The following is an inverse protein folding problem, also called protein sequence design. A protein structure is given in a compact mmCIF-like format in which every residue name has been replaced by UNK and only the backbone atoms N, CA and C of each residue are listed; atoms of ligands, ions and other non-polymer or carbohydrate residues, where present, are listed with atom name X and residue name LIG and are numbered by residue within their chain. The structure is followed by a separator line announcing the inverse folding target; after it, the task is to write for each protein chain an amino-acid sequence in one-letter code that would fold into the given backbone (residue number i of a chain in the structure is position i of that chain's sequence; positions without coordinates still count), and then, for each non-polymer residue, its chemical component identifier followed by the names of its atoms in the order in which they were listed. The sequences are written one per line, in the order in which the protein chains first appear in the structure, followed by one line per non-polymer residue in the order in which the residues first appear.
data_IF_685022355900
#
_entry.id   IF_685022355900
#
_cell.length_a   1.000
_cell.length_b   1.000
_cell.length_c   1.000
_cell.angle_alpha   90.00
_cell.angle_beta   90.00
_cell.angle_gamma   90.00
#
_symmetry.space_group_name_H-M   'P 1'
#
loop_
_entity.id
_entity.type
_entity.pdbx_description
1 polymer ?
#
# COMPACT_ATOMS: atom_id res chain seq x y z
N UNK A 1 35.38 -10.85 2.32
CA UNK A 1 33.88 -10.06 2.74
C UNK A 1 32.85 -10.04 1.44
N UNK A 2 32.80 -10.72 1.54
CA UNK A 2 31.18 -10.88 -0.25
C UNK A 2 29.79 -10.69 0.90
N UNK A 3 29.70 -9.13 0.31
CA UNK A 3 28.14 -8.57 0.64
C UNK A 3 27.09 -9.69 0.22
N UNK A 4 26.21 -10.05 1.16
CA UNK A 4 25.06 -10.90 0.81
C UNK A 4 23.78 -9.91 0.37
N UNK A 5 24.09 -9.14 -1.02
CA UNK A 5 23.24 -8.48 -1.44
C UNK A 5 21.34 -9.38 -1.20
N UNK A 6 20.56 -8.85 -0.25
CA UNK A 6 19.34 -9.45 -0.27
C UNK A 6 18.20 -8.91 -0.91
N UNK A 7 17.78 -9.55 -2.29
CA UNK A 7 17.25 -9.37 -3.13
C UNK A 7 15.58 -9.14 -2.93
N UNK A 8 15.18 -7.75 -2.92
CA UNK A 8 14.61 -7.71 -1.92
C UNK A 8 13.11 -7.97 -3.06
N UNK A 9 12.37 -9.10 -2.54
CA UNK A 9 11.22 -9.54 -3.34
C UNK A 9 10.27 -9.05 -3.16
N UNK A 10 9.58 -7.81 -4.01
CA UNK A 10 8.68 -6.94 -4.19
C UNK A 10 7.26 -8.25 -4.78
N UNK A 11 6.76 -8.98 -3.23
CA UNK A 11 5.48 -9.52 -3.95
C UNK A 11 4.08 -8.46 -4.36
N UNK A 12 4.29 -8.36 -5.30
CA UNK A 12 2.65 -7.58 -6.15
C UNK A 12 1.72 -8.15 -5.60
N UNK A 13 1.21 -8.17 -4.62
CA UNK A 13 -0.05 -8.36 -4.40
C UNK A 13 -0.86 -7.79 -5.40
N UNK A 14 -1.01 -8.32 -6.19
CA UNK A 14 -1.73 -8.45 -7.26
C UNK A 14 -3.53 -8.39 -6.66
N UNK A 15 -3.66 -8.18 -6.45
CA UNK A 15 -5.27 -8.05 -5.58
C UNK A 15 -6.22 -8.61 -6.92
N UNK A 16 -6.40 -9.66 -7.35
CA UNK A 16 -7.04 -10.56 -8.09
C UNK A 16 -8.68 -10.78 -7.41
N UNK A 17 -9.46 -10.45 -7.99
CA UNK A 17 -10.60 -10.01 -7.11
C UNK A 17 -11.62 -11.18 -6.30
N UNK A 18 -11.87 -10.70 -4.93
CA UNK A 18 -12.78 -11.86 -4.35
C UNK A 18 -13.87 -11.55 -4.26
N UNK A 19 -15.07 -11.87 -4.40
CA UNK A 19 -16.26 -11.77 -4.41
C UNK A 19 -16.41 -10.98 -3.36
N UNK A 20 -17.14 -9.96 -3.06
CA UNK A 20 -18.05 -10.08 -1.46
C UNK A 20 -19.08 -10.74 -1.30
N UNK A 21 -18.13 -11.64 0.08
CA UNK A 21 -19.48 -12.24 1.11
C UNK A 21 -18.87 -11.52 2.23
N UNK A 22 -20.52 -10.34 2.51
CA UNK A 22 -20.46 -9.76 3.45
C UNK A 22 -20.85 -10.21 4.40
N UNK A 23 -19.49 -10.56 5.95
CA UNK A 23 -19.15 -10.44 7.00
C UNK A 23 -18.84 -9.01 7.40
N UNK A 24 -19.46 -8.08 7.85
CA UNK A 24 -18.86 -6.88 8.65
C UNK A 24 -17.63 -7.52 9.58
N UNK A 25 -16.34 -7.38 9.20
CA UNK A 25 -15.34 -7.32 10.39
C UNK A 25 -15.53 -7.15 11.22
N UNK A 26 -15.57 -7.80 12.63
CA UNK A 26 -15.28 -7.29 13.49
C UNK A 26 -14.41 -6.17 13.94
N UNK A 27 -14.30 -5.41 14.90
CA UNK A 27 -14.17 -4.03 14.90
C UNK A 27 -12.87 -4.11 14.64
N UNK A 28 -12.09 -3.16 13.56
CA UNK A 28 -11.05 -2.93 13.28
C UNK A 28 -10.19 -2.26 14.46
N UNK A 29 -9.16 -2.50 14.93
CA UNK A 29 -8.39 -1.88 15.35
C UNK A 29 -7.71 -0.96 14.38
N UNK A 30 -7.57 0.51 15.06
CA UNK A 30 -6.93 1.40 13.97
C UNK A 30 -5.81 1.88 14.53
N UNK A 31 -4.45 2.06 13.22
CA UNK A 31 -3.51 2.95 13.72
C UNK A 31 -3.42 3.54 15.27
N UNK A 32 -2.66 3.40 16.30
CA UNK A 32 -2.47 4.20 17.53
C UNK A 32 -1.01 4.68 17.98
N UNK A 33 -0.93 5.82 18.95
CA UNK A 33 0.02 6.48 18.70
C UNK A 33 1.03 6.90 17.36
N UNK A 34 0.05 7.88 16.68
CA UNK A 34 0.14 8.24 15.20
C UNK A 34 1.08 9.29 15.52
N UNK A 35 2.08 8.82 15.07
CA UNK A 35 3.51 10.38 14.93
C UNK A 35 3.46 10.82 13.59
N UNK A 36 4.12 11.89 13.35
CA UNK A 36 5.12 12.34 11.93
C UNK A 36 6.28 12.38 12.51
N UNK A 37 6.76 12.00 11.58
CA UNK A 37 8.34 12.08 11.02
C UNK A 37 9.38 12.12 9.76
N UNK A 38 10.03 11.29 9.47
CA UNK A 38 11.45 11.54 8.51
C UNK A 38 12.04 12.57 8.47
N UNK A 39 12.84 12.89 7.50
CA UNK A 39 13.74 13.52 7.24
C UNK A 39 13.09 14.92 6.56
N UNK A 40 11.79 15.45 6.66
CA UNK A 40 11.31 16.72 6.32
C UNK A 40 9.85 16.60 7.15
N UNK A 41 10.21 16.18 8.75
CA UNK A 41 9.30 16.06 9.48
C UNK A 41 7.80 16.50 9.37
N UNK A 42 8.32 18.14 9.06
CA UNK A 42 7.44 19.35 8.93
C UNK A 42 6.69 19.18 7.50
N UNK A 43 6.96 18.60 6.71
CA UNK A 43 6.64 18.51 4.93
C UNK A 43 5.16 17.32 4.85
N UNK A 44 4.06 18.00 5.67
CA UNK A 44 2.91 17.08 6.17
C UNK A 44 1.40 17.70 5.91
N UNK A 45 0.05 17.97 5.38
CA UNK A 45 -0.85 18.59 5.81
C UNK A 45 -1.71 17.19 6.39
N UNK A 46 -3.03 17.96 7.09
CA UNK A 46 -4.01 17.13 7.49
C UNK A 46 -5.12 18.14 7.18
N UNK A 47 -5.73 16.99 6.49
CA UNK A 47 -7.16 17.35 6.18
C UNK A 47 -8.52 16.90 6.78
N UNK A 48 -9.06 17.38 7.26
CA UNK A 48 -10.65 16.70 8.07
C UNK A 48 -11.52 17.12 7.09
N UNK A 49 -12.69 16.36 7.17
CA UNK A 49 -14.18 16.65 6.39
C UNK A 49 -14.99 17.50 6.92
N UNK A 50 -15.68 18.58 5.97
CA UNK A 50 -16.92 19.10 5.99
C UNK A 50 -17.78 19.07 5.08
N UNK A 51 -18.95 18.27 5.03
CA UNK A 51 -19.84 18.01 3.98
C UNK A 51 -19.10 16.85 3.10
N UNK A 52 -19.33 16.84 1.75
CA UNK A 52 -18.22 16.19 0.68
C UNK A 52 -17.22 16.65 0.33
N UNK A 53 -16.36 17.56 1.39
CA UNK A 53 -15.38 18.54 1.11
C UNK A 53 -14.27 17.58 2.05
N UNK A 54 -12.59 17.58 1.66
CA UNK A 54 -11.78 17.58 2.54
C UNK A 54 -11.16 19.04 2.93
N UNK A 55 -11.06 19.59 3.93
CA UNK A 55 -10.50 20.61 4.11
C UNK A 55 -9.14 20.95 4.94
N UNK A 56 -8.41 21.79 5.02
CA UNK A 56 -7.14 22.21 6.08
C UNK A 56 -7.73 22.18 7.27
N UNK A 57 -6.72 21.43 8.40
CA UNK A 57 -6.96 21.66 9.66
C UNK A 57 -5.72 21.31 10.37
N UNK A 58 -5.68 21.92 11.80
CA UNK A 58 -4.42 22.11 11.97
C UNK A 58 -3.56 20.55 12.40
N UNK A 59 -2.10 20.87 11.89
CA UNK A 59 -1.21 19.65 12.29
C UNK A 59 -1.03 19.60 13.90
N UNK A 60 -2.16 18.71 14.26
CA UNK A 60 -1.98 18.22 15.58
C UNK A 60 -1.96 16.80 15.27
N UNK A 61 -1.23 16.15 16.58
CA UNK A 61 -1.49 14.38 16.83
C UNK A 61 -3.24 14.04 17.06
N UNK A 62 -3.47 14.73 17.50
CA UNK A 62 -5.49 14.56 17.90
C UNK A 62 -6.05 14.68 16.61
N UNK A 63 -5.77 15.75 15.70
CA UNK A 63 -6.36 15.48 14.12
C UNK A 63 -5.35 14.31 13.45
N UNK A 64 -4.09 14.01 13.48
CA UNK A 64 -3.65 13.06 12.80
C UNK A 64 -4.20 12.08 13.19
N UNK A 65 -4.22 11.60 14.31
CA UNK A 65 -5.34 9.98 14.72
C UNK A 65 -6.66 10.03 14.70
N UNK A 66 -7.48 11.40 14.40
CA UNK A 66 -8.79 11.40 14.38
C UNK A 66 -9.00 10.87 12.67
N UNK A 67 -7.87 11.01 11.98
CA UNK A 67 -8.02 11.06 10.44
C UNK A 67 -7.83 8.93 10.31
N UNK A 68 -7.19 8.76 10.81
CA UNK A 68 -7.00 6.83 10.84
C UNK A 68 -8.30 6.26 11.42
N UNK A 69 -8.62 7.05 12.16
CA UNK A 69 -9.74 6.05 12.72
C UNK A 69 -10.88 5.95 11.67
N UNK A 70 -10.40 6.72 10.70
CA UNK A 70 -12.22 6.14 9.15
C UNK A 70 -11.80 4.83 8.63
N UNK A 71 -12.77 4.62 7.65
CA UNK A 71 -12.61 3.50 6.70
C UNK A 71 -12.74 4.16 5.04
N UNK A 72 -12.88 2.88 4.20
CA UNK A 72 -13.30 3.32 2.75
C UNK A 72 -14.80 3.49 2.64
N UNK A 73 -15.92 2.94 3.67
CA UNK A 73 -17.25 3.57 3.70
C UNK A 73 -17.54 4.95 4.52
N UNK A 74 -16.41 5.00 5.22
CA UNK A 74 -16.90 6.54 6.07
C UNK A 74 -15.07 7.16 6.32
N UNK A 75 -14.96 8.11 5.53
CA UNK A 75 -13.91 8.60 5.44
C UNK A 75 -14.01 9.73 6.00
N UNK A 76 -12.76 9.85 7.02
CA UNK A 76 -12.71 11.24 7.88
C UNK A 76 -11.68 12.03 7.39
N UNK A 77 -10.53 12.04 6.48
CA UNK A 77 -9.91 12.80 5.88
C UNK A 77 -9.20 12.28 5.50
N UNK A 78 -7.85 13.00 5.39
CA UNK A 78 -6.26 12.08 5.23
C UNK A 78 -5.22 12.97 5.75
N UNK A 79 -4.22 12.27 5.78
CA UNK A 79 -2.70 13.15 6.06
C UNK A 79 -1.89 13.03 4.66
N UNK A 80 -1.31 14.31 4.36
CA UNK A 80 -0.53 14.20 2.79
C UNK A 80 0.84 14.31 3.35
N UNK A 81 1.80 13.28 2.83
CA UNK A 81 3.26 13.19 3.74
C UNK A 81 3.56 14.00 2.27
N UNK A 82 4.49 14.78 2.38
CA UNK A 82 5.44 15.22 1.61
C UNK A 82 4.79 16.50 0.76
N UNK A 83 3.83 17.16 1.40
CA UNK A 83 2.75 18.16 0.87
C UNK A 83 3.33 18.78 -0.18
N UNK A 84 5.05 19.08 -0.06
CA UNK A 84 5.60 20.26 -0.85
C UNK A 84 6.07 19.35 -2.66
N UNK A 85 5.44 18.54 -2.55
CA UNK A 85 5.93 17.61 -3.38
C UNK A 85 5.85 18.36 -5.20
N UNK A 86 4.65 18.93 -4.91
CA UNK A 86 4.30 19.63 -6.31
C UNK A 86 4.88 20.94 -6.60
N UNK A 87 5.63 21.41 -5.34
CA UNK A 87 6.08 22.83 -5.20
C UNK A 87 7.17 23.10 -5.74
N UNK A 88 7.93 24.81 -6.08
CA UNK A 88 9.26 24.77 -6.12
C UNK A 88 10.09 24.50 -5.32
N UNK A 89 11.26 24.19 -5.38
CA UNK A 89 11.80 23.92 -4.48
C UNK A 89 12.09 22.77 -3.74
N UNK A 90 10.94 21.43 -4.04
CA UNK A 90 11.09 20.40 -3.62
C UNK A 90 12.61 19.42 -2.87
N UNK A 91 12.42 19.27 -1.86
CA UNK A 91 14.28 18.28 -1.53
C UNK A 91 13.38 16.69 -2.18
N UNK A 92 13.56 16.43 -2.69
CA UNK A 92 12.75 14.90 -3.28
C UNK A 92 14.39 13.66 -2.40
N UNK A 93 15.09 14.40 -1.78
CA UNK A 93 16.12 13.82 -0.77
C UNK A 93 15.19 13.45 0.15
N UNK A 94 14.40 13.81 0.38
CA UNK A 94 13.84 13.57 1.79
C UNK A 94 12.32 13.06 1.59
N UNK A 95 11.99 12.35 3.17
CA UNK A 95 10.82 12.08 3.39
C UNK A 95 10.20 12.08 4.37
N UNK A 96 8.60 12.35 4.43
CA UNK A 96 7.83 12.54 5.33
C UNK A 96 7.35 10.95 6.04
N UNK A 97 7.25 10.76 7.05
CA UNK A 97 6.38 9.24 7.60
C UNK A 97 5.61 9.74 8.34
N UNK A 98 4.42 9.12 8.49
CA UNK A 98 3.54 8.28 9.73
C UNK A 98 3.81 7.41 10.78
N UNK A 99 3.98 7.21 11.60
CA UNK A 99 4.38 6.01 12.47
C UNK A 99 3.46 5.56 13.28
N UNK A 100 3.21 4.72 13.92
CA UNK A 100 1.75 4.28 14.86
C UNK A 100 2.24 2.66 15.22
N UNK A 101 1.40 2.28 16.24
CA UNK A 101 1.54 0.81 16.37
C UNK A 101 -0.28 0.09 16.25
N UNK A 102 -0.11 -0.98 15.41
CA UNK A 102 -1.25 -2.13 14.91
C UNK A 102 -0.67 -3.04 15.11
N UNK A 103 -1.87 -3.94 15.42
CA UNK A 103 -1.09 -5.38 15.68
C UNK A 103 -0.47 -5.67 17.14
N UNK A 104 -0.03 -4.81 17.54
CA UNK A 104 0.90 -4.74 18.67
C UNK A 104 2.08 -4.49 17.87
N UNK A 105 2.81 -3.93 17.05
CA UNK A 105 3.40 -3.56 15.88
C UNK A 105 3.61 -2.51 15.81
N UNK A 106 5.31 -1.81 15.24
CA UNK A 106 5.05 -0.78 14.91
C UNK A 106 4.88 -0.53 13.18
N UNK A 107 4.22 0.45 12.86
CA UNK A 107 3.92 0.47 11.25
C UNK A 107 4.83 1.69 11.24
N UNK A 108 5.50 2.07 10.21
CA UNK A 108 6.07 2.96 9.27
C UNK A 108 5.30 3.27 8.50
N UNK A 109 4.55 4.06 7.55
CA UNK A 109 4.40 4.77 6.45
C UNK A 109 5.00 5.83 5.79
N UNK A 110 5.57 6.01 4.41
CA UNK A 110 6.12 6.94 4.04
C UNK A 110 6.44 7.72 2.82
N UNK A 111 6.47 8.79 2.71
CA UNK A 111 6.46 9.24 1.36
C UNK A 111 7.91 8.93 0.76
N UNK A 112 7.82 8.68 -0.55
CA UNK A 112 9.10 8.19 -1.67
C UNK A 112 10.39 9.56 -2.12
N UNK A 113 11.06 9.28 -1.91
CA UNK A 113 12.27 10.00 -2.34
C UNK A 113 13.01 9.58 -3.86
N UNK A 114 13.19 10.49 -4.43
CA UNK A 114 14.17 10.20 -5.67
C UNK A 114 14.82 8.61 -5.44
N UNK A 115 15.70 8.23 -4.71
CA UNK A 115 16.31 7.14 -3.97
C UNK A 115 15.31 5.71 -4.24
N UNK A 116 14.29 5.91 -3.68
CA UNK A 116 13.20 4.81 -3.73
C UNK A 116 12.85 4.44 -4.99
N UNK A 117 12.65 5.37 -6.04
CA UNK A 117 11.90 4.82 -7.60
C UNK A 117 13.45 4.73 -8.01
N UNK A 118 14.44 4.79 -7.86
CA UNK A 118 15.62 4.35 -8.42
C UNK A 118 15.90 2.68 -7.93
N UNK A 119 15.03 2.22 -7.10
CA UNK A 119 15.39 1.15 -6.24
C UNK A 119 14.90 -0.18 -7.18
N UNK A 120 15.76 -1.29 -7.32
CA UNK A 120 15.53 -2.10 -8.43
C UNK A 120 14.21 -3.50 -7.48
N UNK A 121 13.40 -3.95 -8.75
CA UNK A 121 12.59 -4.63 -8.08
C UNK A 121 12.73 -5.41 -9.16
N UNK A 122 11.28 -6.00 -8.96
CA UNK A 122 10.86 -7.47 -9.73
C UNK A 122 11.58 -7.24 -11.10
N UNK A 123 12.31 -8.35 -11.61
CA UNK A 123 12.64 -7.72 -12.85
C UNK A 123 13.83 -7.19 -13.51
N UNK A 124 14.39 -6.93 -12.18
CA UNK A 124 15.63 -5.74 -12.54
C UNK A 124 15.02 -4.49 -13.46
N UNK A 125 14.20 -3.67 -13.16
CA UNK A 125 13.43 -2.53 -13.41
C UNK A 125 13.41 -1.86 -11.96
N UNK A 126 13.61 -0.40 -12.37
CA UNK A 126 13.55 0.46 -10.97
C UNK A 126 12.02 -0.03 -11.04
N UNK A 127 11.34 0.59 -9.26
CA UNK A 127 10.55 1.22 -8.95
C UNK A 127 9.69 2.01 -9.67
N UNK A 128 10.06 3.09 -10.48
CA UNK A 128 9.70 4.22 -11.71
C UNK A 128 9.23 3.41 -12.57
N UNK A 129 10.20 2.51 -12.99
CA UNK A 129 10.00 2.06 -14.39
C UNK A 129 8.61 0.52 -14.05
N UNK A 130 8.94 0.15 -12.89
CA UNK A 130 7.43 -1.04 -13.01
C UNK A 130 6.22 -0.37 -12.79
N UNK A 131 5.94 0.42 -11.50
CA UNK A 131 5.00 1.04 -11.15
C UNK A 131 4.43 2.02 -12.76
N UNK A 132 4.98 2.38 -13.41
CA UNK A 132 4.60 3.26 -14.65
C UNK A 132 4.11 2.18 -15.75
N UNK A 133 4.46 0.84 -15.79
CA UNK A 133 4.32 0.22 -16.84
C UNK A 133 3.17 -0.61 -16.26
N UNK A 134 2.82 -0.85 -14.81
CA UNK A 134 1.89 -1.59 -13.81
C UNK A 134 0.59 -0.62 -14.45
N UNK A 135 0.47 0.64 -14.56
CA UNK A 135 -0.06 1.88 -14.32
C UNK A 135 -0.60 1.63 -15.92
N UNK A 136 0.17 1.46 -16.98
CA UNK A 136 -0.41 1.33 -18.07
C UNK A 136 -1.01 0.28 -18.56
N UNK A 137 -0.70 -0.90 -18.19
CA UNK A 137 -1.52 -2.00 -18.25
C UNK A 137 -2.72 -2.26 -17.64
N UNK A 138 -2.65 -1.81 -16.40
CA UNK A 138 -4.04 -1.60 -15.79
C UNK A 138 -5.19 -0.72 -16.28
N UNK A 139 -4.72 0.27 -16.61
CA UNK A 139 -5.60 1.40 -17.43
C UNK A 139 -5.98 1.31 -18.97
N UNK A 140 -5.39 -0.40 -19.51
CA UNK A 140 -5.52 -0.55 -20.91
C UNK A 140 -4.95 -0.41 -22.18
N UNK A 141 -3.56 0.46 -21.12
CA UNK A 141 -2.52 0.89 -22.40
C UNK A 141 -1.39 -0.32 -22.44
N UNK A 142 -1.03 -1.52 -22.05
CA UNK A 142 -0.43 -2.85 -22.47
C UNK A 142 0.33 -2.41 -23.97
N UNK A 143 -0.05 -1.93 -24.74
CA UNK A 143 0.22 -1.65 -26.24
C UNK A 143 1.10 -0.53 -26.35
N UNK A 144 0.92 0.35 -25.47
CA UNK A 144 2.02 1.49 -25.86
C UNK A 144 3.78 0.76 -25.39
N UNK A 145 3.52 -0.45 -24.35
CA UNK A 145 4.84 -0.81 -23.78
C UNK A 145 5.40 -1.48 -24.58
N UNK A 146 4.59 -2.48 -25.73
CA UNK A 146 5.34 -2.90 -27.14
C UNK A 146 5.96 -1.76 -28.35
N UNK A 147 5.61 -0.71 -28.29
CA UNK A 147 6.33 0.54 -29.04
C UNK A 147 7.46 1.27 -27.79
N UNK A 148 8.46 0.82 -28.59
CA UNK A 148 9.53 1.71 -27.79
C UNK A 148 9.63 3.61 -27.76
N UNK A 149 9.09 3.56 -29.32
CA UNK A 149 8.81 5.30 -28.99
C UNK A 149 7.55 5.78 -28.38
N UNK A 150 6.43 5.47 -28.44
CA UNK A 150 5.35 5.36 -27.74
C UNK A 150 5.33 5.65 -26.24
N UNK A 151 5.89 4.82 -25.74
CA UNK A 151 6.14 4.40 -24.13
C UNK A 151 7.50 5.01 -24.11
N UNK A 152 8.67 5.69 -24.73
CA UNK A 152 9.58 6.64 -23.73
C UNK A 152 8.90 8.26 -24.07
N UNK A 153 8.03 8.47 -25.13
CA UNK A 153 7.03 9.36 -25.37
C UNK A 153 6.04 9.38 -23.88
N UNK A 154 5.29 8.69 -23.59
CA UNK A 154 4.55 8.39 -22.59
C UNK A 154 5.44 8.70 -20.95
N UNK A 155 6.39 8.28 -21.04
CA UNK A 155 7.49 8.15 -19.53
C UNK A 155 7.76 9.39 -19.75
N UNK A 156 8.71 10.30 -20.54
CA UNK A 156 9.29 11.79 -20.83
C UNK A 156 8.03 12.77 -20.21
N UNK A 157 6.70 12.23 -20.73
CA UNK A 157 6.05 13.34 -20.83
C UNK A 157 5.48 13.38 -19.02
N UNK A 158 4.88 11.89 -19.04
CA UNK A 158 5.06 12.24 -17.23
C UNK A 158 6.30 12.23 -16.23
N UNK A 159 7.46 11.81 -16.42
CA UNK A 159 8.70 12.35 -15.63
C UNK A 159 8.74 13.76 -15.35
N UNK A 160 8.61 14.60 -17.03
CA UNK A 160 9.29 15.42 -17.26
C UNK A 160 7.82 16.69 -16.19
N UNK A 161 6.66 16.43 -15.94
CA UNK A 161 5.69 16.83 -15.45
C UNK A 161 5.70 16.55 -14.08
N UNK A 162 6.74 16.13 -13.73
CA UNK A 162 7.35 16.26 -11.88
C UNK A 162 5.99 14.72 -11.49
N UNK A 163 6.07 13.72 -12.34
CA UNK A 163 4.96 12.50 -11.83
C UNK A 163 5.75 11.99 -10.79
N UNK A 164 7.32 11.66 -10.87
CA UNK A 164 7.72 10.73 -9.77
C UNK A 164 6.94 11.17 -8.62
N UNK A 165 7.63 12.36 -8.52
CA UNK A 165 7.44 13.66 -6.88
C UNK A 165 5.76 13.51 -7.03
N UNK A 166 4.96 13.51 -7.63
CA UNK A 166 3.34 13.57 -7.77
C UNK A 166 2.59 12.16 -7.45
N UNK A 167 3.45 11.14 -7.25
CA UNK A 167 2.90 10.05 -6.87
C UNK A 167 3.87 9.27 -5.59
N UNK A 168 4.45 10.59 -5.24
CA UNK A 168 5.85 9.91 -4.09
C UNK A 168 5.01 10.95 -2.89
N UNK A 169 3.93 11.21 -2.40
CA UNK A 169 3.21 11.92 -1.66
C UNK A 169 1.81 11.47 -0.98
N UNK A 170 1.79 10.14 -0.28
CA UNK A 170 0.55 9.62 -0.36
C UNK A 170 -0.04 10.19 0.51
N UNK A 171 -1.43 10.37 0.61
CA UNK A 171 -2.51 10.57 1.35
C UNK A 171 -3.31 9.80 1.98
N UNK A 172 -2.83 9.55 3.27
CA UNK A 172 -3.17 8.35 4.56
C UNK A 172 -4.52 9.06 4.44
N UNK A 173 -5.68 8.10 4.35
CA UNK A 173 -6.89 8.35 4.63
C UNK A 173 -7.53 7.74 5.78
N UNK A 174 -6.49 6.55 6.17
CA UNK A 174 -7.20 5.49 7.26
C UNK A 174 -6.00 4.52 7.35
N UNK A 175 -6.57 3.90 8.86
CA UNK A 175 -4.95 2.36 8.68
C UNK A 175 -6.04 1.39 9.87
N UNK A 176 -6.35 0.69 9.18
CA UNK A 176 -7.36 -0.28 10.10
C UNK A 176 -7.18 -2.06 9.90
N UNK A 177 -6.64 -2.88 11.11
CA UNK A 177 -6.63 -4.00 10.85
C UNK A 177 -7.53 -5.13 11.11
N UNK A 178 -8.12 -5.93 10.20
CA UNK A 178 -8.76 -6.80 10.60
C UNK A 178 -7.95 -7.89 11.69
N UNK A 179 -9.12 -8.01 12.77
CA UNK A 179 -8.30 -8.11 14.25
C UNK A 179 -8.78 -10.19 13.92
N UNK A 180 -9.10 -10.58 12.90
CA UNK A 180 -9.60 -12.08 12.58
C UNK A 180 -8.58 -12.36 12.18
N UNK A 181 -8.26 -11.47 10.79
CA UNK A 181 -7.26 -12.43 9.44
C UNK A 181 -5.89 -11.71 9.89
N UNK A 182 -5.35 -10.97 10.83
CA UNK A 182 -4.77 -9.75 11.22
C UNK A 182 -4.40 -9.13 9.74
N UNK A 183 -4.96 -8.93 8.45
CA UNK A 183 -5.48 -8.26 7.65
C UNK A 183 -5.48 -6.19 7.98
N UNK A 184 -3.87 -5.82 7.36
CA UNK A 184 -4.01 -4.45 7.65
C UNK A 184 -4.61 -4.02 6.04
N UNK A 185 -5.45 -2.82 6.13
CA UNK A 185 -5.99 -2.00 5.36
C UNK A 185 -5.36 -0.72 5.57
N UNK A 186 -4.86 -0.01 4.33
CA UNK A 186 -4.37 1.32 4.18
C UNK A 186 -5.27 2.16 3.09
N UNK A 187 -6.02 2.90 3.77
CA UNK A 187 -6.37 3.94 2.90
C UNK A 187 -5.75 4.74 1.95
N UNK A 188 -5.51 5.29 1.26
CA UNK A 188 -5.19 6.51 0.46
C UNK A 188 -6.19 6.78 -0.48
N UNK A 189 -6.54 8.56 0.07
CA UNK A 189 -7.34 9.47 -0.94
C UNK A 189 -6.19 10.23 -1.85
N UNK A 190 -7.07 10.31 -3.84
CA UNK A 190 -5.99 10.13 -4.46
C UNK A 190 -7.18 10.90 -5.24
N UNK A 191 -6.78 10.89 -6.54
CA UNK A 191 -7.84 11.24 -8.34
C UNK A 191 -8.22 9.97 -8.07
N UNK A 192 -9.80 9.78 -8.53
CA UNK A 192 -10.01 8.72 -9.26
C UNK A 192 -9.91 8.88 -10.80
N UNK A 193 -9.63 10.23 -11.30
CA UNK A 193 -9.49 9.72 -12.79
C UNK A 193 -7.84 10.49 -12.60
N UNK A 194 -7.15 9.48 -12.75
CA UNK A 194 -5.55 10.55 -13.10
C UNK A 194 -5.18 10.10 -14.16
N UNK A 195 -6.21 10.34 -15.13
CA UNK A 195 -5.90 10.83 -16.46
C UNK A 195 -4.83 12.13 -16.81
N UNK A 196 -4.96 13.47 -15.93
CA UNK A 196 -4.22 14.43 -16.60
C UNK A 196 -2.43 14.31 -15.31
N UNK A 197 -2.46 13.54 -14.52
CA UNK A 197 -1.50 13.32 -13.90
C UNK A 197 -0.75 12.38 -14.80
N UNK A 198 -1.13 11.55 -15.44
CA UNK A 198 -0.11 10.51 -16.50
C UNK A 198 0.10 11.33 -17.76
N UNK A 199 -0.89 11.92 -18.53
CA UNK A 199 -0.66 12.48 -19.64
C UNK A 199 -0.99 13.78 -19.67
N UNK A 200 -1.26 14.66 -18.74
CA UNK A 200 -1.36 15.91 -18.69
C UNK A 200 -0.30 16.57 -20.05
N UNK A 201 0.68 16.94 -19.87
CA UNK A 201 1.63 17.22 -20.69
C UNK A 201 1.84 16.86 -22.40
N UNK A 202 0.87 15.87 -22.49
CA UNK A 202 1.27 15.29 -24.33
C UNK A 202 0.34 16.28 -24.74
N UNK A 203 0.45 16.40 -26.18
CA UNK A 203 -0.15 17.49 -26.89
C UNK A 203 -1.26 16.63 -27.33
N UNK A 204 -2.32 17.25 -27.78
CA UNK A 204 -3.51 16.99 -28.52
C UNK A 204 -3.25 15.63 -29.62
N UNK A 205 -2.69 15.39 -30.14
CA UNK A 205 -2.34 14.60 -31.27
C UNK A 205 -1.57 13.25 -30.59
N UNK A 206 -0.49 13.94 -29.73
CA UNK A 206 -0.26 12.39 -28.61
C UNK A 206 -1.38 11.91 -27.92
N UNK A 207 -1.87 12.36 -27.20
CA UNK A 207 -3.30 12.06 -26.60
C UNK A 207 -4.12 11.23 -27.55
N UNK A 208 -4.06 11.65 -28.85
CA UNK A 208 -5.57 10.80 -29.57
C UNK A 208 -4.55 9.55 -29.79
N UNK A 209 -3.57 9.58 -30.47
CA UNK A 209 -2.85 8.44 -30.66
C UNK A 209 -2.49 7.55 -29.61
N UNK A 210 -2.24 7.80 -28.21
CA UNK A 210 -2.34 6.93 -27.64
C UNK A 210 -3.49 6.42 -26.91
N UNK A 211 -4.69 7.60 -27.03
CA UNK A 211 -6.29 7.07 -26.63
C UNK A 211 -6.00 5.64 -27.93
N UNK A 212 -6.17 6.23 -28.91
CA UNK A 212 -6.31 5.03 -30.36
C UNK A 212 -6.03 3.06 -29.90
N UNK A 213 -4.61 3.56 -29.38
CA UNK A 213 -4.22 1.92 -28.44
C UNK A 213 -4.59 1.64 -27.41
N UNK A 214 -5.91 2.11 -26.44
CA UNK A 214 -6.34 1.91 -25.21
C UNK A 214 -6.85 0.65 -25.94
N UNK A 215 -7.18 -0.25 -24.83
CA UNK A 215 -7.98 -1.63 -25.04
C UNK A 215 -9.63 -0.98 -24.75
N UNK A 216 -9.59 -1.98 -26.01
CA UNK A 216 -11.47 -1.53 -26.00
C UNK A 216 -11.98 -1.59 -25.12
N UNK A 217 -12.23 -2.22 -24.43
CA UNK A 217 -12.91 -2.32 -22.86
C UNK A 217 -13.00 -1.49 -22.21
N UNK A 218 -11.50 -0.55 -22.24
CA UNK A 218 -11.41 0.29 -20.93
C UNK A 218 -11.69 2.28 -21.61
N UNK A 219 -11.90 1.83 -23.04
CA UNK A 219 -12.46 3.15 -23.32
C UNK A 219 -13.84 3.87 -22.75
N UNK A 220 -13.61 5.29 -22.12
CA UNK A 220 -14.43 5.75 -21.75
C UNK A 220 -14.48 5.62 -20.20
N UNK A 221 -13.93 4.69 -19.44
CA UNK A 221 -13.51 4.60 -18.03
C UNK A 221 -11.60 5.18 -17.46
N UNK A 222 -12.20 5.85 -16.29
CA UNK A 222 -11.00 6.64 -15.42
C UNK A 222 -10.14 5.94 -15.77
N UNK A 223 -8.74 6.40 -15.55
CA UNK A 223 -7.55 5.79 -15.31
C UNK A 223 -7.11 5.82 -13.97
N UNK A 224 -7.32 4.92 -13.11
CA UNK A 224 -7.05 4.87 -11.97
C UNK A 224 -5.50 4.83 -11.54
N UNK A 225 -5.04 5.42 -10.67
CA UNK A 225 -3.49 5.36 -10.35
C UNK A 225 -3.62 5.49 -8.80
N UNK A 226 -2.88 4.77 -7.96
CA UNK A 226 -2.84 5.22 -6.07
C UNK A 226 -1.55 5.69 -6.56
N UNK A 227 -1.35 6.82 -5.30
CA UNK A 227 0.29 7.26 -5.27
C UNK A 227 1.28 5.56 -4.64
N UNK A 228 2.08 5.73 -4.49
CA UNK A 228 2.83 4.90 -3.94
C UNK A 228 3.23 5.57 -2.21
N UNK A 229 3.59 4.57 -1.61
CA UNK A 229 3.46 4.55 -0.34
C UNK A 229 4.72 3.53 0.13
N UNK A 230 5.65 3.62 0.85
CA UNK A 230 6.86 3.18 1.42
C UNK A 230 6.52 2.30 2.49
N UNK A 231 6.40 1.39 3.27
CA UNK A 231 5.88 0.63 4.19
C UNK A 231 7.14 0.54 5.10
N UNK A 232 7.32 0.51 6.28
CA UNK A 232 8.33 -1.03 7.04
C UNK A 232 7.08 -1.44 8.60
N UNK A 233 7.03 -2.47 8.39
CA UNK A 233 5.75 -3.68 9.09
C UNK A 233 6.87 -4.89 9.28
N UNK A 234 7.28 -5.20 11.47
CA UNK A 234 8.13 -6.29 11.40
C UNK A 234 9.41 -6.63 10.71
N UNK A 235 9.98 -5.58 10.49
CA UNK A 235 11.56 -5.56 9.74
C UNK A 235 11.26 -5.78 8.28
N UNK A 236 10.12 -6.06 7.82
CA UNK A 236 9.70 -5.85 6.23
C UNK A 236 9.89 -4.29 5.60
N UNK A 237 10.32 -4.11 5.10
CA UNK A 237 10.54 -2.58 4.31
C UNK A 237 10.31 -2.88 2.90
N UNK A 238 8.55 -2.13 2.28
CA UNK A 238 8.30 -2.15 0.68
C UNK A 238 7.07 -1.39 0.65
N UNK A 239 7.11 -1.41 -0.84
CA UNK A 239 5.98 -0.49 -1.19
C UNK A 239 4.81 -0.82 -1.94
N UNK A 240 3.47 -0.19 -1.73
CA UNK A 240 2.45 -0.57 -1.69
C UNK A 240 1.65 0.46 -3.10
N UNK A 241 0.85 0.08 -3.92
CA UNK A 241 0.16 1.01 -4.46
C UNK A 241 -0.87 0.02 -5.35
N UNK A 242 -1.93 0.45 -5.63
CA UNK A 242 -2.73 0.12 -6.66
C UNK A 242 -3.60 0.94 -7.98
N UNK A 243 -4.17 -0.07 -8.77
CA UNK A 243 -4.68 0.78 -9.72
C UNK A 243 -6.12 0.47 -9.86
N UNK A 244 -6.75 0.50 -8.63
CA UNK A 244 -8.60 0.06 -8.73
C UNK A 244 -8.52 1.21 -7.33
N UNK A 245 -9.67 2.17 -7.65
CA UNK A 245 -10.48 3.14 -6.59
C UNK A 245 -11.52 2.79 -6.37
N UNK A 246 -12.19 3.10 -5.78
CA UNK A 246 -13.53 3.40 -5.21
C UNK A 246 -13.98 4.98 -4.91
N UNK A 247 -15.29 5.27 -5.32
CA UNK A 247 -15.45 6.96 -4.97
C UNK A 247 -15.29 7.07 -3.64
N UNK A 248 -14.95 8.19 -3.37
CA UNK A 248 -14.43 8.24 -1.77
C UNK A 248 -15.62 8.91 -1.36
N UNK A 249 -16.70 9.63 -2.03
CA UNK A 249 -17.52 10.95 -1.76
C UNK A 249 -16.89 12.03 -1.29
N UNK A 250 -15.99 12.07 -1.62
CA UNK A 250 -15.10 13.32 -0.74
C UNK A 250 -14.60 14.36 -2.35
N UNK A 251 -14.34 15.47 -1.84
CA UNK A 251 -13.60 16.38 -3.03
C UNK A 251 -12.75 17.12 -2.29
N UNK A 252 -11.06 17.60 -2.46
CA UNK A 252 -10.88 18.68 -2.42
C UNK A 252 -11.25 19.97 -1.69
N UNK A 253 -11.13 21.18 -1.20
CA UNK A 253 -11.89 22.12 -1.14
C UNK A 253 -11.46 22.95 -1.90
N UNK A 254 -9.96 23.16 -2.15
CA UNK A 254 -8.95 23.87 -3.03
C UNK A 254 -9.19 23.84 -4.46
N UNK A 255 -9.21 22.56 -4.49
CA UNK A 255 -9.09 22.14 -6.36
C UNK A 255 -10.34 21.50 -6.79
N UNK A 256 -11.40 21.11 -6.12
CA UNK A 256 -12.58 20.16 -6.52
C UNK A 256 -12.16 18.84 -7.07
N UNK A 257 -11.18 18.49 -7.55
CA UNK A 257 -10.84 17.13 -7.56
C UNK A 257 -9.60 16.30 -7.28
N UNK A 258 -9.09 16.33 -6.47
CA UNK A 258 -8.35 15.43 -5.73
C UNK A 258 -9.10 14.93 -4.70
N UNK A 259 -8.84 14.14 -3.93
CA UNK A 259 -9.29 13.07 -2.63
C UNK A 259 -10.65 12.68 -2.78
N UNK A 260 -11.08 12.11 -4.50
CA UNK A 260 -11.87 11.93 -4.96
C UNK A 260 -12.12 10.09 -5.46
N UNK A 261 -11.33 9.56 -5.10
CA UNK A 261 -10.70 8.06 -5.28
C UNK A 261 -10.20 8.05 -3.85
N UNK A 262 -10.82 6.25 -3.53
CA UNK A 262 -10.12 5.67 -2.23
C UNK A 262 -9.47 4.39 -2.92
N UNK A 263 -8.28 4.21 -2.61
CA UNK A 263 -7.70 3.31 -2.81
C UNK A 263 -6.80 2.38 -2.16
N UNK A 264 -7.45 1.17 -1.16
CA UNK A 264 -7.42 0.29 -0.79
C UNK A 264 -6.15 -0.77 -0.32
N UNK A 265 -4.98 -0.34 0.03
CA UNK A 265 -4.02 -1.28 -0.05
C UNK A 265 -4.02 -2.13 1.15
N UNK A 266 -3.35 -3.48 1.25
CA UNK A 266 -3.64 -4.87 1.95
C UNK A 266 -1.75 -5.39 1.81
N UNK A 267 -1.60 -5.56 3.50
CA UNK A 267 -0.74 -5.78 3.59
C UNK A 267 -1.37 -7.00 5.28
N UNK A 268 -0.37 -8.16 5.11
CA UNK A 268 -0.58 -9.24 5.89
C UNK A 268 -0.24 -8.40 7.41
N UNK A 269 -1.07 -8.60 9.02
CA UNK A 269 -0.36 -8.29 9.80
C UNK A 269 -0.42 -9.52 11.00
N UNK A 270 -0.37 -9.10 12.45
CA UNK A 270 -0.46 -10.14 13.28
C UNK A 270 -1.31 -10.45 13.74
N UNK A 271 -1.91 -11.56 14.07
CA UNK A 271 -3.21 -11.64 14.99
C UNK A 271 -2.70 -11.24 16.08
N UNK A 272 -3.56 -10.77 17.04
CA UNK A 272 -3.48 -10.25 18.09
C UNK A 272 -5.11 -10.29 18.88
N UNK A 273 -5.05 -11.36 20.07
CA UNK A 273 -4.24 -12.27 20.47
C UNK A 273 -4.28 -13.40 19.58
N UNK A 274 -2.92 -13.89 19.65
CA UNK A 274 -2.27 -15.16 18.34
C UNK A 274 -2.78 -15.81 18.94
N UNK A 275 -3.52 -16.92 17.73
CA UNK A 275 -4.67 -17.93 17.76
C UNK A 275 -4.23 -18.95 18.83
N UNK A 276 -4.76 -19.51 19.67
CA UNK A 276 -4.32 -20.85 20.78
C UNK A 276 -3.62 -21.40 19.96
N UNK A 277 -2.33 -21.88 20.54
CA UNK A 277 -1.37 -23.49 20.06
C UNK A 277 -2.08 -23.75 20.25
N UNK A 278 -2.30 -25.12 19.76
CA UNK A 278 -3.12 -26.43 20.15
C UNK A 278 -1.79 -26.86 21.22
N UNK A 279 -2.48 -27.18 22.45
CA UNK A 279 -1.53 -28.05 23.41
C UNK A 279 -1.92 -29.25 22.64
N UNK A 280 -1.05 -29.69 22.58
CA UNK A 280 -0.53 -31.27 22.25
C UNK A 280 -1.93 -31.72 23.48
N UNK A 281 -2.70 -32.88 23.13
CA UNK A 281 -3.97 -33.22 23.88
C UNK A 281 -3.22 -34.27 24.74
N UNK A 282 -3.32 -34.43 26.34
CA UNK A 282 -2.67 -35.73 27.08
C UNK A 282 -2.46 -36.90 26.45
N UNK A 283 -3.58 -37.35 25.38
CA UNK A 283 -3.60 -38.36 24.52
C UNK A 283 -2.24 -38.48 24.02
N UNK A 284 -1.67 -37.98 23.52
CA UNK A 284 -0.63 -37.87 22.28
C UNK A 284 0.48 -37.97 23.66
N UNK A 285 0.51 -37.72 24.64
CA UNK A 285 1.80 -37.89 25.67
C UNK A 285 1.55 -39.25 26.51
N UNK A 286 1.00 -39.87 26.28
CA UNK A 286 0.00 -41.24 27.39
C UNK A 286 0.19 -41.99 26.20
N UNK A 287 -0.03 -41.97 24.97
CA UNK A 287 0.54 -43.02 23.61
C UNK A 287 1.96 -43.25 23.38
N UNK A 288 2.90 -42.29 23.80
CA UNK A 288 4.33 -42.49 23.65
C UNK A 288 4.57 -43.29 24.68
N UNK A 289 3.93 -42.87 25.87
CA UNK A 289 4.41 -43.43 27.31
C UNK A 289 3.76 -44.72 27.11
N UNK A 290 2.88 -45.10 26.66
CA UNK A 290 2.17 -46.66 26.27
C UNK A 290 3.21 -47.59 25.39
N UNK A 291 3.60 -46.90 24.31
CA UNK A 291 4.22 -47.26 23.20
C UNK A 291 5.75 -47.51 23.58
N UNK A 292 6.55 -46.40 24.60
CA UNK A 292 7.84 -46.94 25.00
C UNK A 292 7.50 -47.88 26.42
N UNK A 293 6.34 -47.89 26.89
CA UNK A 293 6.41 -48.83 28.01
C UNK A 293 6.48 -50.41 27.35
N UNK A 294 5.75 -50.50 25.84
CA UNK A 294 5.66 -51.81 25.13
C UNK A 294 7.02 -52.07 24.71
N UNK A 295 7.74 -51.46 24.50
CA UNK A 295 8.82 -52.02 23.89
C UNK A 295 10.26 -51.56 25.18
N UNK A 296 9.80 -51.14 26.14
CA UNK A 296 10.73 -51.55 27.68
C UNK A 296 10.40 -53.05 27.98
N UNK A 297 9.23 -53.39 27.71
CA UNK A 297 8.81 -54.84 28.53
C UNK A 297 9.10 -56.08 27.81
N UNK A 298 9.06 -55.59 25.99
CA UNK A 298 9.47 -56.63 25.56
C UNK A 298 10.89 -56.73 24.75
N UNK A 299 11.88 -55.67 25.49
CA UNK A 299 13.07 -55.72 25.82
C UNK A 299 13.49 -56.69 26.80
N UNK A 300 12.99 -56.44 28.03
CA UNK A 300 13.31 -57.58 29.48
C UNK A 300 12.78 -58.58 29.16
N UNK A 301 11.62 -58.57 28.20
CA UNK A 301 11.31 -60.28 27.96
C UNK A 301 12.22 -61.24 27.29
N UNK A 302 12.75 -60.26 26.31
CA UNK A 302 13.57 -61.12 25.22
C UNK A 302 15.16 -61.97 26.01
N UNK A 303 15.70 -60.99 27.25
CA UNK A 303 16.67 -61.04 27.48
C UNK A 303 16.30 -61.86 28.65
N UNK A 304 15.07 -62.71 29.18
CA UNK A 304 14.93 -63.69 30.17
C UNK A 304 14.80 -65.01 28.90
N UNK A 305 15.07 -65.20 27.81
CA UNK A 305 15.57 -66.04 27.10
C UNK A 305 16.69 -66.57 26.77
N UNK A 306 17.66 -65.72 26.90
CA UNK A 306 18.40 -66.50 27.10
C UNK A 306 19.84 -67.27 27.90
#
# INVERSE_FOLDING_TARGET
MAALLKKLLIGTSVAVGMSAVGIAPAFAGSLTNATIGGTAATDYLVYGTSGNKTVLIPNTDANVQSILDGNAGTPTGNVELAASSEKAGFDFSKNTSLTGDIGGKSLTLSSLTASDWATKVSGELTLAQKWFSDALISTGFSNILSNPFLSGTAWNAFNNNGGLQRFSDPNISYVNQDDTTGEIKIGLAGHYDATNLLFGNLSNGQKALINSLRDPSKVGTPIQASEVVKYTYNGTTNYLYNFLATESGLTAFDDGVSHNGNYELKLAGVITPPPPVAVPEPSTILGLMAVGGLFAAAKRNANKKA
#
